data_IF_173912208221
#
_entry.id   IF_173912208221
#
_cell.length_a   1.000
_cell.length_b   1.000
_cell.length_c   1.000
_cell.angle_alpha   90.00
_cell.angle_beta   90.00
_cell.angle_gamma   90.00
#
_symmetry.space_group_name_H-M   'P 1'
#
loop_
_entity.id
_entity.type
_entity.pdbx_description
1 polymer ?
2 non-polymer ?
3 non-polymer ?
4 water ?
#
# COMPACT_ATOMS: atom_id res chain seq x y z
N UNK A 2 0.76 -2.25 -14.45
CA UNK A 2 0.02 -3.41 -13.91
C UNK A 2 -1.39 -2.97 -13.67
N UNK A 3 -2.35 -3.87 -13.89
CA UNK A 3 -3.75 -3.58 -13.57
C UNK A 3 -3.96 -3.85 -12.09
N UNK A 4 -2.87 -4.14 -11.40
CA UNK A 4 -2.93 -4.41 -9.99
C UNK A 4 -2.14 -3.35 -9.21
N UNK A 5 -2.44 -3.21 -7.92
CA UNK A 5 -1.56 -2.46 -7.02
C UNK A 5 -0.29 -3.25 -6.87
N UNK A 6 0.85 -2.61 -7.05
CA UNK A 6 2.09 -3.35 -6.86
C UNK A 6 2.85 -2.82 -5.66
N UNK A 7 3.72 -3.67 -5.12
CA UNK A 7 4.60 -3.30 -4.02
C UNK A 7 6.01 -3.49 -4.52
N UNK A 8 6.86 -2.51 -4.31
CA UNK A 8 8.25 -2.63 -4.72
C UNK A 8 9.17 -2.20 -3.60
N UNK A 9 10.22 -3.00 -3.38
CA UNK A 9 11.19 -2.73 -2.34
C UNK A 9 12.39 -3.64 -2.63
N UNK A 10 13.28 -3.20 -3.54
CA UNK A 10 14.40 -4.04 -4.00
C UNK A 10 15.24 -4.61 -2.86
N UNK A 11 15.61 -3.77 -1.90
CA UNK A 11 16.32 -4.27 -0.73
C UNK A 11 15.62 -5.46 -0.09
N UNK A 12 14.42 -5.21 0.44
CA UNK A 12 13.62 -6.15 1.26
C UNK A 12 14.21 -7.48 1.72
N UNK A 13 14.54 -7.53 3.01
CA UNK A 13 15.03 -8.73 3.64
C UNK A 13 14.26 -9.04 4.91
N UNK A 14 14.24 -10.30 5.32
CA UNK A 14 13.64 -10.70 6.59
C UNK A 14 14.37 -9.98 7.71
N UNK A 15 13.61 -9.40 8.64
CA UNK A 15 14.17 -8.57 9.73
C UNK A 15 14.76 -7.24 9.28
N UNK A 16 14.51 -6.88 8.02
CA UNK A 16 15.13 -5.69 7.46
C UNK A 16 14.19 -4.50 7.45
N UNK A 17 14.75 -3.35 7.11
CA UNK A 17 14.02 -2.10 6.97
C UNK A 17 14.00 -1.78 5.48
N UNK A 18 12.84 -1.49 4.91
CA UNK A 18 12.85 -1.15 3.48
C UNK A 18 11.96 0.05 3.23
N UNK A 19 12.28 0.83 2.20
CA UNK A 19 11.35 1.82 1.67
C UNK A 19 10.45 1.05 0.69
N UNK A 20 9.16 0.93 1.01
CA UNK A 20 8.21 0.18 0.18
C UNK A 20 7.35 1.14 -0.60
N UNK A 21 7.30 0.94 -1.92
CA UNK A 21 6.55 1.83 -2.79
C UNK A 21 5.34 1.07 -3.30
N UNK A 22 4.14 1.60 -3.05
CA UNK A 22 2.90 1.01 -3.57
C UNK A 22 2.46 1.82 -4.77
N UNK A 23 2.39 1.18 -5.94
CA UNK A 23 1.99 1.89 -7.14
C UNK A 23 0.57 1.47 -7.43
N UNK A 24 -0.33 2.45 -7.43
CA UNK A 24 -1.76 2.21 -7.50
C UNK A 24 -2.40 2.75 -8.77
N UNK A 25 -3.09 1.88 -9.53
CA UNK A 25 -3.73 2.34 -10.77
C UNK A 25 -5.12 2.85 -10.50
N UNK A 26 -5.54 3.91 -11.20
CA UNK A 26 -6.92 4.33 -11.13
C UNK A 26 -7.72 3.58 -12.19
N UNK A 27 -8.51 2.61 -11.75
CA UNK A 27 -9.23 1.71 -12.66
C UNK A 27 -10.69 2.08 -12.79
N UNK A 28 -10.90 3.32 -13.20
CA UNK A 28 -12.21 3.83 -13.51
C UNK A 28 -12.02 4.71 -14.71
N UNK A 29 -13.07 4.86 -15.50
CA UNK A 29 -12.99 5.83 -16.59
C UNK A 29 -13.41 7.24 -16.16
N UNK A 30 -14.01 7.37 -14.99
CA UNK A 30 -14.51 8.65 -14.55
C UNK A 30 -14.08 9.08 -13.14
N UNK A 31 -13.93 8.12 -12.24
CA UNK A 31 -13.66 8.46 -10.83
C UNK A 31 -12.15 8.43 -10.56
N UNK A 32 -11.71 9.18 -9.55
CA UNK A 32 -10.28 9.33 -9.26
C UNK A 32 -9.96 8.68 -7.92
N UNK A 33 -8.72 8.25 -7.72
CA UNK A 33 -8.35 7.70 -6.42
C UNK A 33 -8.11 8.87 -5.45
N UNK A 34 -8.81 8.83 -4.33
CA UNK A 34 -8.72 9.90 -3.30
C UNK A 34 -8.17 9.48 -1.95
N UNK A 35 -8.05 8.18 -1.73
CA UNK A 35 -7.36 7.72 -0.50
C UNK A 35 -6.87 6.30 -0.71
N UNK A 36 -5.86 5.95 0.06
CA UNK A 36 -5.35 4.58 0.04
C UNK A 36 -5.03 4.19 1.46
N UNK A 37 -5.52 3.03 1.91
CA UNK A 37 -5.18 2.55 3.23
C UNK A 37 -4.44 1.23 3.06
N UNK A 38 -3.29 1.06 3.68
CA UNK A 38 -2.56 -0.21 3.54
C UNK A 38 -2.34 -0.81 4.90
N UNK A 39 -2.58 -2.12 5.00
CA UNK A 39 -2.42 -2.83 6.26
C UNK A 39 -0.96 -3.25 6.38
N UNK A 40 -0.31 -2.90 7.51
CA UNK A 40 1.12 -3.14 7.70
C UNK A 40 1.33 -4.28 8.66
N UNK A 41 2.48 -4.93 8.54
CA UNK A 41 2.65 -6.15 9.31
C UNK A 41 3.17 -5.82 10.74
N UNK A 42 2.43 -4.95 11.42
CA UNK A 42 2.71 -4.68 12.82
C UNK A 42 4.18 -4.40 13.06
N UNK A 43 4.72 -3.42 12.35
CA UNK A 43 6.15 -3.08 12.39
C UNK A 43 6.46 -2.06 13.47
N UNK A 44 7.69 -2.07 13.98
CA UNK A 44 8.05 -1.09 15.00
C UNK A 44 8.13 0.32 14.40
N UNK A 45 8.66 0.41 13.19
CA UNK A 45 8.93 1.69 12.58
C UNK A 45 8.14 1.80 11.29
N UNK A 46 7.54 2.97 11.04
CA UNK A 46 6.85 3.23 9.78
C UNK A 46 6.76 4.74 9.59
N UNK A 47 7.36 5.24 8.52
CA UNK A 47 7.43 6.67 8.27
C UNK A 47 7.08 6.86 6.82
N UNK A 48 6.18 7.80 6.54
CA UNK A 48 5.87 8.15 5.17
C UNK A 48 6.74 9.30 4.70
N UNK A 49 6.78 9.52 3.40
CA UNK A 49 7.49 10.69 2.96
C UNK A 49 6.51 11.72 2.46
N UNK A 50 6.91 12.99 2.55
CA UNK A 50 6.04 14.12 2.27
C UNK A 50 5.53 13.96 0.85
N UNK A 51 4.23 14.17 0.69
CA UNK A 51 3.55 13.99 -0.58
C UNK A 51 2.66 15.23 -0.73
N UNK A 52 3.10 16.26 -1.48
CA UNK A 52 2.28 17.46 -1.58
C UNK A 52 0.85 17.12 -2.00
N UNK A 53 -0.10 17.73 -1.30
CA UNK A 53 -1.50 17.53 -1.62
C UNK A 53 -2.13 16.32 -0.96
N UNK A 54 -1.35 15.57 -0.18
CA UNK A 54 -1.90 14.38 0.53
C UNK A 54 -1.51 14.44 1.99
N UNK A 55 -2.37 13.92 2.86
CA UNK A 55 -2.03 13.80 4.26
C UNK A 55 -1.91 12.33 4.61
N UNK A 56 -0.89 11.96 5.37
CA UNK A 56 -0.72 10.56 5.77
C UNK A 56 -0.88 10.40 7.29
N UNK A 57 -1.51 9.29 7.69
CA UNK A 57 -1.57 8.92 9.10
C UNK A 57 -1.06 7.49 9.20
N UNK A 58 -0.33 7.21 10.27
CA UNK A 58 0.12 5.84 10.53
C UNK A 58 -0.52 5.44 11.84
N UNK A 59 -1.40 4.42 11.82
CA UNK A 59 -2.11 3.99 13.04
C UNK A 59 -1.28 2.96 13.82
N UNK A 60 -1.39 2.98 15.15
CA UNK A 60 -0.53 2.13 15.98
C UNK A 60 -1.41 1.33 16.94
N UNK A 61 -0.92 0.18 17.38
CA UNK A 61 -1.64 -0.55 18.42
C UNK A 61 -1.04 -0.27 19.80
N UNK A 62 -1.48 -1.05 20.79
CA UNK A 62 -1.10 -0.82 22.19
C UNK A 62 0.41 -1.04 22.40
N UNK A 63 1.01 -1.84 21.53
CA UNK A 63 2.44 -2.10 21.64
C UNK A 63 3.26 -1.09 20.84
N UNK A 64 2.59 -0.10 20.25
CA UNK A 64 3.28 0.95 19.50
C UNK A 64 3.77 0.47 18.14
N UNK A 65 3.22 -0.64 17.69
CA UNK A 65 3.53 -1.10 16.34
C UNK A 65 2.60 -0.39 15.36
N UNK A 66 3.13 -0.11 14.18
CA UNK A 66 2.30 0.43 13.11
C UNK A 66 1.49 -0.70 12.46
N UNK A 67 0.17 -0.54 12.47
CA UNK A 67 -0.79 -1.55 11.97
C UNK A 67 -1.36 -1.19 10.60
N UNK A 68 -1.34 0.09 10.26
CA UNK A 68 -1.79 0.49 8.93
C UNK A 68 -1.34 1.92 8.65
N UNK A 69 -1.43 2.31 7.39
CA UNK A 69 -1.05 3.69 6.99
C UNK A 69 -2.10 4.12 6.01
N UNK A 70 -2.51 5.39 6.10
CA UNK A 70 -3.54 5.87 5.17
C UNK A 70 -3.09 7.18 4.57
N UNK A 71 -3.17 7.30 3.25
CA UNK A 71 -2.91 8.60 2.58
C UNK A 71 -4.24 9.11 2.06
N UNK A 72 -4.49 10.41 2.20
CA UNK A 72 -5.79 10.98 1.83
C UNK A 72 -5.52 12.25 1.08
N UNK A 73 -6.19 12.40 -0.07
CA UNK A 73 -6.01 13.61 -0.88
C UNK A 73 -6.63 14.81 -0.17
N UNK A 74 -5.83 15.87 0.04
CA UNK A 74 -6.35 17.12 0.59
C UNK A 74 -7.50 17.70 -0.23
N UNK A 75 -8.36 18.47 0.44
CA UNK A 75 -9.46 19.18 -0.25
C UNK A 75 -8.90 20.04 -1.39
N UNK A 76 -9.53 20.02 -2.55
CA UNK A 76 -9.00 20.74 -3.71
C UNK A 76 -8.12 19.91 -4.61
N UNK A 77 -7.43 18.91 -4.04
CA UNK A 77 -6.67 17.97 -4.84
C UNK A 77 -7.65 16.97 -5.43
N UNK A 78 -7.75 16.90 -6.76
CA UNK A 78 -8.76 16.03 -7.40
C UNK A 78 -8.41 14.54 -7.29
N UNK A 79 -7.24 14.20 -6.75
CA UNK A 79 -6.81 12.80 -6.64
C UNK A 79 -6.27 12.22 -7.94
N UNK A 80 -6.01 10.92 -7.97
CA UNK A 80 -5.32 10.31 -9.10
C UNK A 80 -6.31 10.04 -10.22
N UNK A 81 -6.07 10.66 -11.38
CA UNK A 81 -7.09 10.65 -12.44
C UNK A 81 -7.24 9.31 -13.17
N UNK A 82 -8.43 9.06 -13.77
CA UNK A 82 -8.60 7.86 -14.59
C UNK A 82 -7.38 7.58 -15.48
N UNK A 83 -6.92 6.33 -15.46
CA UNK A 83 -5.83 5.96 -16.34
C UNK A 83 -4.44 6.24 -15.83
N UNK A 84 -4.33 6.95 -14.70
CA UNK A 84 -3.03 7.32 -14.15
C UNK A 84 -2.69 6.41 -12.99
N UNK A 85 -1.42 6.44 -12.59
CA UNK A 85 -0.93 5.66 -11.46
C UNK A 85 -0.39 6.65 -10.45
N UNK A 86 -0.34 6.26 -9.18
CA UNK A 86 0.32 7.10 -8.18
C UNK A 86 1.13 6.21 -7.27
N UNK A 87 2.32 6.67 -6.87
CA UNK A 87 3.13 5.97 -5.88
C UNK A 87 2.88 6.49 -4.46
N UNK A 88 2.78 5.57 -3.52
CA UNK A 88 2.59 5.90 -2.11
C UNK A 88 3.74 5.18 -1.43
N UNK A 89 4.53 5.92 -0.65
CA UNK A 89 5.80 5.37 -0.17
C UNK A 89 5.88 5.38 1.35
N UNK A 90 6.22 4.22 1.91
CA UNK A 90 6.35 4.15 3.36
C UNK A 90 7.62 3.36 3.71
N UNK A 91 8.38 3.86 4.66
CA UNK A 91 9.60 3.17 5.10
C UNK A 91 9.28 2.42 6.37
N UNK A 92 9.47 1.10 6.35
CA UNK A 92 9.05 0.29 7.49
C UNK A 92 10.10 -0.74 7.87
N UNK A 93 10.02 -1.16 9.12
CA UNK A 93 10.82 -2.28 9.58
C UNK A 93 10.64 -2.48 11.06
N UNK A 94 11.10 -3.62 11.55
CA UNK A 94 11.67 -4.70 10.74
C UNK A 94 10.59 -5.52 10.08
N UNK A 95 10.85 -5.96 8.85
CA UNK A 95 9.98 -6.89 8.14
C UNK A 95 10.04 -8.25 8.79
N UNK A 96 8.94 -9.02 8.68
CA UNK A 96 8.80 -10.27 9.40
C UNK A 96 9.86 -11.28 9.01
N UNK A 97 10.06 -12.23 9.90
CA UNK A 97 10.92 -13.35 9.58
C UNK A 97 10.07 -14.40 8.90
N UNK A 98 9.70 -14.08 7.67
CA UNK A 98 8.87 -14.94 6.84
C UNK A 98 9.37 -14.83 5.41
N UNK A 99 9.11 -15.85 4.59
CA UNK A 99 9.49 -15.81 3.21
C UNK A 99 8.68 -14.78 2.46
N UNK A 100 7.44 -14.62 2.87
CA UNK A 100 6.53 -13.75 2.13
C UNK A 100 5.76 -12.85 3.10
N UNK A 101 5.52 -11.60 2.71
CA UNK A 101 4.61 -10.73 3.49
C UNK A 101 3.63 -10.02 2.56
N UNK A 102 2.37 -9.91 2.96
CA UNK A 102 1.37 -9.24 2.12
C UNK A 102 0.93 -7.96 2.81
N UNK A 103 0.40 -7.04 1.99
CA UNK A 103 -0.07 -5.74 2.46
C UNK A 103 -1.47 -5.48 1.93
N UNK A 104 -2.47 -6.07 2.56
CA UNK A 104 -3.87 -5.88 2.12
C UNK A 104 -4.13 -4.36 2.04
N UNK A 105 -4.83 -3.90 1.00
CA UNK A 105 -5.03 -2.45 0.84
C UNK A 105 -6.47 -2.14 0.50
N UNK A 106 -6.89 -0.90 0.76
CA UNK A 106 -8.24 -0.46 0.42
C UNK A 106 -8.14 0.88 -0.28
N UNK A 107 -8.67 0.94 -1.51
CA UNK A 107 -8.49 2.12 -2.39
C UNK A 107 -9.82 2.85 -2.53
N UNK A 108 -9.87 4.13 -2.15
CA UNK A 108 -11.11 4.87 -2.22
C UNK A 108 -11.14 5.72 -3.48
N UNK A 109 -12.30 5.72 -4.14
CA UNK A 109 -12.53 6.55 -5.33
C UNK A 109 -13.45 7.71 -5.04
N UNK A 110 -13.32 8.76 -5.86
CA UNK A 110 -14.10 9.96 -5.67
C UNK A 110 -15.61 9.76 -5.72
N UNK A 111 -16.05 8.69 -6.37
CA UNK A 111 -17.51 8.41 -6.46
C UNK A 111 -18.06 7.63 -5.27
N UNK A 112 -17.22 7.42 -4.26
CA UNK A 112 -17.65 6.76 -3.04
C UNK A 112 -17.31 5.28 -2.96
N UNK A 113 -16.95 4.67 -4.09
CA UNK A 113 -16.58 3.24 -4.09
C UNK A 113 -15.22 3.01 -3.41
N UNK A 114 -15.07 1.85 -2.78
CA UNK A 114 -13.78 1.47 -2.21
C UNK A 114 -13.47 0.09 -2.74
N UNK A 115 -12.30 -0.05 -3.35
CA UNK A 115 -11.84 -1.32 -3.89
C UNK A 115 -10.88 -2.01 -2.94
N UNK A 116 -11.20 -3.28 -2.62
CA UNK A 116 -10.38 -4.08 -1.69
C UNK A 116 -9.31 -4.83 -2.46
N UNK A 117 -8.07 -4.69 -2.04
CA UNK A 117 -6.95 -5.43 -2.64
C UNK A 117 -6.49 -6.38 -1.55
N UNK A 118 -7.25 -7.45 -1.39
CA UNK A 118 -7.09 -8.32 -0.23
C UNK A 118 -7.17 -9.81 -0.56
N UNK A 119 -7.13 -10.15 -1.84
CA UNK A 119 -7.23 -11.58 -2.21
C UNK A 119 -5.88 -12.25 -2.10
N UNK A 120 -5.86 -13.55 -1.81
CA UNK A 120 -4.55 -14.21 -1.71
C UNK A 120 -3.98 -14.46 -3.10
N UNK A 121 -2.70 -14.85 -3.21
CA UNK A 121 -2.00 -14.91 -4.51
C UNK A 121 -2.60 -15.98 -5.42
N UNK A 122 -2.33 -15.85 -6.71
CA UNK A 122 -2.78 -16.85 -7.68
C UNK A 122 -2.20 -18.19 -7.27
N UNK A 123 -3.00 -19.24 -7.40
CA UNK A 123 -2.52 -20.60 -7.12
C UNK A 123 -3.46 -21.58 -7.84
N UNK A 124 -3.05 -22.74 -8.22
CA UNK A 124 -4.00 -23.64 -8.90
C UNK A 124 -4.68 -22.96 -10.05
CA UNK A 125 -6.82 -22.54 -10.78
C UNK A 125 -7.38 -21.16 -10.48
N UNK A 126 -6.86 -20.54 -9.57
CA UNK A 126 -7.35 -19.16 -9.21
C UNK A 126 -6.44 -18.10 -9.78
N UNK A 127 -7.05 -17.00 -10.21
CA UNK A 127 -6.28 -15.90 -10.75
C UNK A 127 -6.97 -14.62 -10.28
N UNK A 128 -6.69 -14.20 -9.04
CA UNK A 128 -7.47 -13.12 -8.42
C UNK A 128 -7.24 -11.83 -9.16
N UNK A 129 -8.30 -11.02 -9.31
CA UNK A 129 -8.18 -9.74 -9.98
C UNK A 129 -7.77 -8.61 -9.01
N UNK A 130 -8.00 -8.83 -7.72
CA UNK A 130 -7.58 -7.86 -6.68
C UNK A 130 -6.72 -8.46 -5.56
N UNK A 131 -5.56 -9.01 -5.93
CA UNK A 131 -4.70 -9.65 -4.92
C UNK A 131 -4.11 -8.59 -4.00
N UNK A 132 -3.88 -8.93 -2.73
CA UNK A 132 -3.05 -8.07 -1.88
C UNK A 132 -1.64 -7.98 -2.43
N UNK A 133 -1.07 -6.76 -2.49
CA UNK A 133 0.32 -6.60 -2.89
C UNK A 133 1.23 -7.40 -1.95
N UNK A 134 2.23 -8.06 -2.51
CA UNK A 134 3.02 -9.00 -1.72
C UNK A 134 4.50 -8.83 -2.02
N UNK A 135 5.34 -9.04 -1.01
CA UNK A 135 6.80 -9.04 -1.21
C UNK A 135 7.40 -10.38 -0.83
N UNK A 136 8.44 -10.78 -1.56
CA UNK A 136 9.31 -11.89 -1.17
C UNK A 136 10.45 -11.33 -0.39
N UNK A 137 10.79 -11.98 0.71
CA UNK A 137 11.82 -11.46 1.58
C UNK A 137 13.04 -12.35 1.57
N UNK A 138 14.18 -11.75 1.25
CA UNK A 138 15.44 -12.47 1.21
C UNK A 138 15.81 -12.92 2.60
N UNK A 139 16.53 -14.03 2.66
CA UNK A 139 16.86 -14.62 3.93
C UNK A 139 17.80 -13.70 4.65
X LIG B 1 9.15 5.43 13.76
X LIG B 1 9.16 6.88 13.93
X LIG B 1 8.16 5.02 12.76
X LIG B 1 10.51 5.04 13.36
X LIG B 1 8.74 4.78 15.01
X LIG C 1 -12.95 -9.38 -8.44
X LIG C 1 -12.98 -8.33 -9.46
X LIG C 1 -12.96 -10.69 -9.10
X LIG C 1 -14.12 -9.27 -7.57
X LIG C 1 -11.72 -9.28 -7.64
X LIG D 1 -12.58 18.00 -4.25
X LIG D 1 -11.94 18.69 -2.77
X LIG D 1 -13.74 19.13 -5.05
X LIG D 1 -11.20 18.04 -5.44
#
# INVERSE_FOLDING_TARGET
MSLHVTADAPGAAQGGYSVVTFRVPTESETAATTAMTVTLPNVRSARTEPMPGWTARVDRNDKSEAVSVTWTADPGNPGVQPGQFQRFVVSIGPLPSAETVSFPAEQTYSDGRVVAWNQPPAANGSEPEHPAPTLTLATAPGDTEGHHHHHH
SO4 S O1 O2 O3 O4
SO4 S O1 O2 O3 O4
DMS S O C1 C2
#
